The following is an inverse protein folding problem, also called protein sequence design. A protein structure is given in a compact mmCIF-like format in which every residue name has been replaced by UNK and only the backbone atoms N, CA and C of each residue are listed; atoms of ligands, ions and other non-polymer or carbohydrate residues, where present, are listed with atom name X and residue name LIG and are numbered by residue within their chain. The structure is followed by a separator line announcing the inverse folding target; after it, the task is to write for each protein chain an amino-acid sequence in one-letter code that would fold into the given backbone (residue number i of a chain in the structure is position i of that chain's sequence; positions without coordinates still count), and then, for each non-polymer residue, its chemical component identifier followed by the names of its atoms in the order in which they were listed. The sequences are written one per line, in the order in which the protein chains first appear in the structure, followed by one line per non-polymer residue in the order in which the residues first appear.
data_IF_030583488243
#
_entry.id   IF_030583488243
#
_cell.length_a   1.000
_cell.length_b   1.000
_cell.length_c   1.000
_cell.angle_alpha   90.00
_cell.angle_beta   90.00
_cell.angle_gamma   90.00
#
_symmetry.space_group_name_H-M   'P 1'
#
loop_
_entity.id
_entity.type
_entity.pdbx_description
1 polymer ?
#
# COMPACT_ATOMS: atom_id res chain seq x y z
N UNK A 1 -30.12 -22.79 -19.80
CA UNK A 1 -28.79 -22.58 -18.61
C UNK A 1 -29.75 -23.77 -17.36
N UNK A 2 -29.18 -24.04 -16.22
CA UNK A 2 -30.21 -24.94 -15.48
C UNK A 2 -30.68 -23.95 -14.27
N UNK A 3 -31.90 -23.82 -14.06
CA UNK A 3 -32.89 -23.48 -13.27
C UNK A 3 -32.06 -23.26 -11.78
N UNK A 4 -31.25 -24.32 -11.12
CA UNK A 4 -31.03 -25.18 -9.77
C UNK A 4 -29.63 -25.49 -9.67
N UNK A 5 -28.59 -24.81 -8.81
CA UNK A 5 -27.46 -25.88 -8.72
C UNK A 5 -27.71 -26.49 -7.09
N UNK A 6 -27.59 -27.44 -7.03
CA UNK A 6 -27.32 -28.31 -5.89
C UNK A 6 -25.82 -28.31 -4.97
N UNK A 7 -25.71 -27.69 -4.25
CA UNK A 7 -24.26 -27.32 -3.47
C UNK A 7 -24.72 -28.07 -2.46
N UNK A 8 -25.20 -29.26 -1.87
CA UNK A 8 -25.01 -30.15 -0.79
C UNK A 8 -24.30 -30.81 -0.74
N UNK A 9 -23.14 -31.00 -1.46
CA UNK A 9 -21.80 -31.52 -1.72
C UNK A 9 -20.60 -30.76 -1.58
N UNK A 10 -20.90 -29.03 -1.80
CA UNK A 10 -19.83 -28.28 -2.54
C UNK A 10 -18.60 -28.06 -0.86
N UNK A 11 -17.50 -28.34 -1.43
CA UNK A 11 -17.07 -28.12 0.08
C UNK A 11 -16.61 -26.72 0.32
N UNK A 12 -16.49 -26.29 0.97
CA UNK A 12 -16.04 -24.32 1.61
C UNK A 12 -14.51 -24.73 1.48
N UNK A 13 -13.74 -23.90 0.15
CA UNK A 13 -12.89 -23.89 0.09
C UNK A 13 -12.12 -22.86 1.57
N UNK A 14 -10.50 -23.19 1.96
CA UNK A 14 -10.32 -22.67 2.87
C UNK A 14 -10.27 -20.58 2.33
N UNK A 15 -11.01 -20.31 3.68
CA UNK A 15 -11.12 -19.10 3.62
C UNK A 15 -9.74 -18.37 4.54
N UNK A 16 -9.26 -17.85 3.09
CA UNK A 16 -8.11 -17.03 3.27
C UNK A 16 -8.31 -15.55 3.77
N UNK A 17 -7.49 -15.60 5.29
CA UNK A 17 -7.66 -14.69 6.37
C UNK A 17 -6.86 -13.76 5.13
N UNK A 18 -7.21 -12.43 4.97
CA UNK A 18 -7.44 -11.28 4.35
C UNK A 18 -6.34 -10.73 5.21
N UNK A 19 -4.58 -10.73 4.81
CA UNK A 19 -3.51 -10.00 5.41
C UNK A 19 -4.13 -8.56 5.89
N UNK A 20 -5.17 -7.82 5.84
CA UNK A 20 -6.03 -6.62 5.95
C UNK A 20 -6.29 -6.15 6.60
N UNK A 21 -6.07 -5.18 7.73
CA UNK A 21 -7.08 -5.16 9.05
C UNK A 21 -8.41 -4.11 8.27
N UNK A 22 -9.54 -4.50 8.43
CA UNK A 22 -10.89 -3.22 7.76
C UNK A 22 -11.11 -1.91 9.37
N UNK A 23 -10.39 -0.78 8.86
CA UNK A 23 -10.34 -0.02 9.80
C UNK A 23 -11.24 1.11 9.03
N UNK A 24 -12.23 1.56 10.06
CA UNK A 24 -13.03 2.90 9.64
C UNK A 24 -11.86 4.18 10.13
N UNK A 25 -11.60 5.20 9.15
CA UNK A 25 -11.07 6.11 8.94
C UNK A 25 -11.87 7.23 8.38
N UNK A 26 -11.82 8.78 8.50
CA UNK A 26 -12.03 10.04 8.04
C UNK A 26 -10.67 10.11 6.85
N UNK A 27 -10.79 10.42 5.26
CA UNK A 27 -10.07 10.70 5.23
C UNK A 27 -10.74 12.45 3.77
N UNK A 28 -10.13 13.26 3.09
CA UNK A 28 -10.86 14.35 2.49
C UNK A 28 -11.49 14.03 1.17
N UNK A 29 -12.50 14.28 0.90
CA UNK A 29 -13.18 13.76 -0.27
C UNK A 29 -12.07 13.71 -1.87
N UNK A 30 -11.52 14.69 -1.53
CA UNK A 30 -10.48 14.96 -2.77
C UNK A 30 -9.35 13.92 -2.89
N UNK A 31 -8.71 13.10 -1.68
CA UNK A 31 -7.60 12.49 -1.59
C UNK A 31 -8.63 11.50 -2.13
N UNK A 32 -9.78 10.99 -2.31
CA UNK A 32 -10.72 9.73 -2.46
C UNK A 32 -10.50 9.45 -4.21
N UNK A 33 -10.80 11.03 -4.41
CA UNK A 33 -11.02 11.64 -5.68
C UNK A 33 -9.94 11.25 -6.57
N UNK A 34 -8.74 11.58 -6.03
CA UNK A 34 -7.74 11.35 -6.55
C UNK A 34 -7.29 10.12 -6.86
N UNK A 35 -7.20 8.90 -5.95
CA UNK A 35 -6.86 7.91 -5.90
C UNK A 35 -7.92 6.95 -7.03
N UNK A 36 -8.71 7.60 -6.90
CA UNK A 36 -10.04 6.60 -7.81
C UNK A 36 -9.53 6.99 -9.53
N UNK A 37 -8.97 8.56 -9.36
CA UNK A 37 -9.30 8.78 -10.80
C UNK A 37 -7.87 8.22 -11.51
N UNK A 38 -6.69 7.66 -10.24
CA UNK A 38 -5.85 7.02 -10.90
C UNK A 38 -5.79 5.47 -11.41
N UNK A 39 -7.61 4.52 -10.73
CA UNK A 39 -7.81 3.23 -11.42
C UNK A 39 -8.73 3.24 -12.31
N UNK A 40 -8.99 4.10 -13.34
CA UNK A 40 -10.04 4.28 -13.94
C UNK A 40 -10.33 3.05 -15.01
N UNK A 41 -9.21 2.16 -15.54
CA UNK A 41 -9.14 0.94 -15.80
C UNK A 41 -9.23 0.23 -15.44
N UNK A 42 -9.57 -0.44 -13.79
CA UNK A 42 -9.90 -1.69 -13.70
C UNK A 42 -8.68 -1.82 -12.09
N UNK A 43 -8.45 -0.73 -11.32
CA UNK A 43 -7.43 -1.13 -10.14
C UNK A 43 -8.29 -1.01 -9.06
N UNK A 44 -7.95 -1.16 -7.80
CA UNK A 44 -8.19 -0.83 -6.38
C UNK A 44 -7.37 0.42 -5.81
N UNK A 45 -8.41 1.33 -5.44
CA UNK A 45 -7.92 2.46 -4.99
C UNK A 45 -7.13 2.68 -3.55
N UNK A 46 -7.90 1.55 -3.29
CA UNK A 46 -7.30 1.36 -1.83
C UNK A 46 -5.89 0.57 -1.29
N UNK A 47 -5.80 0.13 -2.55
CA UNK A 47 -4.22 -0.36 -2.84
C UNK A 47 -3.02 0.62 -2.79
N UNK A 48 -3.69 1.59 -3.99
CA UNK A 48 -2.73 2.93 -4.19
C UNK A 48 -2.64 3.15 -2.53
N UNK A 49 -3.66 3.74 -2.21
CA UNK A 49 -3.70 4.49 -0.82
C UNK A 49 -2.77 4.22 0.41
N UNK A 50 -3.07 2.29 0.19
CA UNK A 50 -2.31 1.69 1.21
C UNK A 50 -0.56 1.91 0.97
N UNK A 51 -0.22 1.69 -0.24
CA UNK A 51 1.58 1.53 -1.27
C UNK A 51 1.77 3.10 -0.75
N UNK A 52 0.71 4.43 -0.50
CA UNK A 52 1.18 5.68 -0.73
C UNK A 52 1.14 5.48 1.30
N UNK A 53 0.96 4.92 1.96
CA UNK A 53 1.07 5.03 3.61
C UNK A 53 2.31 4.44 4.10
N UNK A 54 2.67 3.33 2.96
CA UNK A 54 3.85 2.28 3.18
C UNK A 54 4.94 3.03 2.65
N UNK A 55 4.78 3.88 1.65
CA UNK A 55 6.27 4.70 1.23
C UNK A 55 5.93 6.04 2.22
N UNK A 56 5.22 6.30 3.22
CA UNK A 56 5.86 7.25 3.59
C UNK A 56 5.91 6.85 4.84
N UNK A 57 5.55 5.44 5.37
CA UNK A 57 6.64 4.70 6.52
C UNK A 57 7.87 4.52 6.59
N UNK A 58 8.23 4.08 5.21
CA UNK A 58 9.91 4.39 4.79
C UNK A 58 10.41 5.21 4.84
N UNK A 59 9.59 6.03 4.20
CA UNK A 59 10.54 7.67 4.20
C UNK A 59 10.95 8.07 5.55
N UNK A 60 10.22 7.90 6.15
CA UNK A 60 9.90 8.06 8.07
C UNK A 60 10.65 7.68 8.91
N UNK A 61 10.79 6.35 8.39
CA UNK A 61 11.67 5.05 9.39
C UNK A 61 12.91 4.94 8.64
N UNK A 62 13.08 6.22 7.94
CA UNK A 62 14.81 6.29 6.92
C UNK A 62 15.84 6.57 7.52
N UNK A 63 15.91 6.12 9.00
CA UNK A 63 17.47 5.66 9.24
C UNK A 63 17.49 4.71 8.54
N UNK A 64 18.22 5.06 6.91
CA UNK A 64 19.70 4.41 6.33
C UNK A 64 19.71 5.57 4.73
N UNK A 65 19.11 5.94 4.20
CA UNK A 65 19.48 7.02 2.86
C UNK A 65 19.78 8.13 3.05
N UNK A 66 19.30 9.16 3.97
CA UNK A 66 19.44 10.50 4.55
C UNK A 66 20.89 10.36 4.98
N UNK A 67 20.87 9.55 6.18
CA UNK A 67 21.83 9.42 6.91
C UNK A 67 22.74 8.74 6.05
N UNK A 68 22.97 7.70 5.12
CA UNK A 68 24.28 7.20 4.68
C UNK A 68 24.58 7.95 3.62
N UNK A 69 23.59 8.85 2.75
CA UNK A 69 24.12 10.46 1.70
C UNK A 69 24.81 11.06 3.01
N UNK A 70 24.37 11.61 4.24
CA UNK A 70 24.83 12.28 4.68
C UNK A 70 26.47 12.05 5.51
N UNK A 71 26.17 10.87 5.87
CA UNK A 71 27.35 10.32 5.83
C UNK A 71 28.66 10.52 4.88
N UNK A 72 28.49 9.61 3.71
CA UNK A 72 29.56 9.77 2.56
C UNK A 72 29.48 11.36 2.35
N UNK A 73 28.19 12.65 2.18
CA UNK A 73 28.58 13.75 2.01
C UNK A 73 30.16 14.48 2.90
N UNK A 74 29.66 13.76 4.30
CA UNK A 74 30.49 14.52 5.48
C UNK A 74 32.30 13.68 5.35
N UNK A 75 32.18 12.24 4.60
CA UNK A 75 33.48 11.90 4.69
C UNK A 75 34.43 12.20 3.21
N UNK A 76 33.93 12.28 2.45
CA UNK A 76 34.39 13.15 0.95
C UNK A 76 34.61 14.41 1.24
N UNK A 77 34.01 15.34 2.12
CA UNK A 77 34.22 16.83 2.30
C UNK A 77 35.51 16.73 3.46
N UNK A 78 35.68 15.78 3.87
CA UNK A 78 36.83 15.61 5.03
C UNK A 78 38.27 15.13 4.42
N UNK A 79 38.29 14.14 3.15
CA UNK A 79 39.13 14.11 2.00
C UNK A 79 39.85 14.61 1.50
N UNK A 80 38.82 15.66 1.29
CA UNK A 80 39.03 16.73 -0.10
C UNK A 80 39.75 18.19 0.56
N UNK A 81 39.64 18.52 2.08
CA UNK A 81 40.26 19.24 2.92
C UNK A 81 42.12 18.71 3.07
#
# INVERSE_FOLDING_TARGET
MRDEYDFSRAESGPVVKSGKERITIRLDPEIIQWFRDQVAGGGNYQTLINEALRGHIQRNQGTDLESTLRRVVREELRQAS
#
